data_IF_688656153833
#
_entry.id   IF_688656153833
#
_cell.length_a   1.000
_cell.length_b   1.000
_cell.length_c   1.000
_cell.angle_alpha   90.00
_cell.angle_beta   90.00
_cell.angle_gamma   90.00
#
_symmetry.space_group_name_H-M   'P 1'
#
loop_
_entity.id
_entity.type
_entity.pdbx_description
1 polymer ?
#
# COMPACT_ATOMS: atom_id res chain seq x y z
N UNK A 1 -5.82 -19.87 -1.58
CA UNK A 1 -5.21 -19.13 -0.14
C UNK A 1 -4.56 -18.19 -0.14
N UNK A 2 -5.22 -17.17 0.74
CA UNK A 2 -4.89 -15.73 0.50
C UNK A 2 -2.68 -15.80 0.95
N UNK A 3 -2.14 -15.50 0.65
CA UNK A 3 -0.54 -15.32 1.56
C UNK A 3 -0.61 -14.65 2.34
N UNK A 4 0.07 -15.25 3.36
CA UNK A 4 0.61 -14.81 4.95
C UNK A 4 1.75 -13.71 4.80
N UNK A 5 1.30 -12.27 5.20
CA UNK A 5 2.51 -11.59 4.81
C UNK A 5 2.84 -10.99 6.11
N UNK A 6 4.97 -11.00 6.64
CA UNK A 6 5.27 -10.60 7.81
C UNK A 6 5.71 -8.94 7.59
N UNK A 7 4.49 -8.07 8.58
CA UNK A 7 4.92 -6.96 8.42
C UNK A 7 5.60 -6.19 9.65
N UNK A 8 6.85 -5.48 9.44
CA UNK A 8 8.07 -5.01 10.43
C UNK A 8 7.52 -3.48 10.56
N UNK A 9 6.80 -3.10 11.38
CA UNK A 9 7.44 -1.76 11.83
C UNK A 9 7.89 -0.98 12.36
N UNK A 10 8.59 -0.02 11.93
CA UNK A 10 9.76 0.44 12.69
C UNK A 10 9.17 1.98 12.92
N UNK A 11 9.24 2.58 14.07
CA UNK A 11 8.57 3.52 14.39
C UNK A 11 9.75 4.32 14.50
N UNK A 12 9.78 6.10 14.76
CA UNK A 12 10.99 7.01 14.49
C UNK A 12 11.33 6.70 16.48
N UNK A 13 10.17 6.31 17.33
CA UNK A 13 10.37 6.80 18.65
C UNK A 13 10.41 4.99 19.65
N UNK A 14 10.02 4.41 19.00
CA UNK A 14 10.00 3.20 19.71
C UNK A 14 10.50 2.34 19.26
N UNK A 15 10.65 0.80 19.37
CA UNK A 15 10.90 -0.65 18.95
C UNK A 15 10.80 -0.90 18.35
N UNK A 16 11.17 -1.31 16.93
CA UNK A 16 10.38 -2.02 16.01
C UNK A 16 9.65 -3.34 15.93
N UNK A 17 8.37 -3.41 15.50
CA UNK A 17 7.87 -4.22 16.12
C UNK A 17 7.07 -5.42 14.63
N UNK A 18 7.11 -6.38 14.92
CA UNK A 18 6.26 -7.23 13.69
C UNK A 18 5.12 -7.88 13.96
N UNK A 19 4.33 -8.74 12.84
CA UNK A 19 3.07 -9.14 12.62
C UNK A 19 2.70 -9.95 11.61
N UNK A 20 1.80 -10.50 11.53
CA UNK A 20 1.23 -11.36 10.20
C UNK A 20 -0.06 -10.49 9.51
N UNK A 21 -0.38 -10.71 8.10
CA UNK A 21 -1.61 -9.90 7.60
C UNK A 21 -1.33 -10.78 6.78
N UNK A 22 -2.60 -10.62 5.60
CA UNK A 22 -2.74 -11.29 4.24
C UNK A 22 -3.32 -9.74 3.69
N UNK A 23 -2.97 -9.53 2.74
CA UNK A 23 -2.83 -8.63 1.85
C UNK A 23 -4.16 -8.01 1.87
N UNK A 24 -5.38 -8.87 2.33
CA UNK A 24 -6.54 -8.15 2.05
C UNK A 24 -6.70 -7.30 3.48
N UNK A 25 -6.22 -7.52 3.99
CA UNK A 25 -6.20 -7.36 5.74
C UNK A 25 -5.12 -5.98 5.52
N UNK A 26 -4.02 -5.73 4.67
CA UNK A 26 -3.11 -4.88 4.21
C UNK A 26 -3.89 -3.40 3.73
N UNK A 27 -4.62 -4.09 2.57
CA UNK A 27 -5.23 -3.18 1.80
C UNK A 27 -6.60 -2.55 2.75
N UNK A 28 -7.02 -3.16 3.59
CA UNK A 28 -8.31 -2.90 4.38
C UNK A 28 -7.88 -1.72 5.65
N UNK A 29 -6.59 -2.12 5.80
CA UNK A 29 -5.73 -1.32 7.01
C UNK A 29 -5.69 0.37 6.57
N UNK A 30 -5.03 0.40 4.88
CA UNK A 30 -5.01 1.44 3.95
C UNK A 30 -6.22 2.03 3.67
N UNK A 31 -7.14 1.64 3.59
CA UNK A 31 -8.48 2.33 3.14
C UNK A 31 -8.98 3.12 4.54
N UNK A 32 -9.20 2.25 5.93
CA UNK A 32 -9.09 2.76 6.93
C UNK A 32 -8.11 3.99 7.46
N UNK A 33 -7.14 4.58 6.85
CA UNK A 33 -6.05 5.52 6.96
C UNK A 33 -6.44 6.15 5.21
N UNK A 34 -7.49 5.95 4.83
CA UNK A 34 -7.92 7.22 3.81
C UNK A 34 -6.82 6.85 2.51
N UNK A 35 -6.76 5.75 1.94
CA UNK A 35 -6.25 5.24 0.90
C UNK A 35 -7.77 5.14 0.07
N UNK A 36 -8.16 5.91 -1.17
CA UNK A 36 -8.72 5.83 -2.25
C UNK A 36 -7.83 5.12 -3.64
N UNK A 37 -8.85 3.99 -3.84
CA UNK A 37 -8.44 2.95 -4.98
C UNK A 37 -9.58 2.94 -5.89
N UNK A 38 -9.69 3.70 -6.78
CA UNK A 38 -11.48 3.80 -7.79
C UNK A 38 -11.15 3.47 -8.77
N UNK A 39 -12.06 2.40 -9.51
CA UNK A 39 -11.69 2.57 -10.98
C UNK A 39 -12.64 3.69 -11.46
N UNK A 40 -12.64 3.96 -12.46
CA UNK A 40 -13.65 5.42 -13.38
C UNK A 40 -14.15 4.28 -14.42
N UNK A 41 -15.04 4.35 -14.74
CA UNK A 41 -15.60 4.78 -16.28
C UNK A 41 -16.01 6.03 -16.72
N UNK A 42 -16.13 6.11 -17.69
CA UNK A 42 -17.15 7.24 -18.01
C UNK A 42 -18.36 8.29 -17.38
N UNK A 43 -18.91 6.81 -17.82
CA UNK A 43 -20.73 7.24 -16.95
C UNK A 43 -20.46 7.48 -15.44
N UNK A 44 -19.62 6.50 -14.49
CA UNK A 44 -19.75 6.75 -12.91
C UNK A 44 -18.91 8.31 -12.98
N UNK A 45 -17.81 8.48 -14.15
CA UNK A 45 -17.37 10.21 -13.69
C UNK A 45 -18.65 10.96 -13.88
N UNK A 46 -19.05 10.88 -15.15
CA UNK A 46 -20.06 11.96 -15.63
C UNK A 46 -21.30 11.90 -14.38
N UNK A 47 -21.47 10.12 -13.66
CA UNK A 47 -22.60 10.79 -12.14
C UNK A 47 -22.06 11.35 -11.03
N UNK A 48 -20.91 11.18 -10.82
CA UNK A 48 -20.28 11.73 -10.10
C UNK A 48 -19.69 13.46 -9.54
N UNK A 49 -19.17 14.23 -10.95
CA UNK A 49 -19.23 15.15 -11.25
C UNK A 49 -20.42 16.21 -12.07
N UNK A 50 -21.42 15.33 -12.42
CA UNK A 50 -22.39 15.89 -12.69
C UNK A 50 -22.99 16.24 -14.22
N UNK A 51 -21.75 16.81 -15.03
CA UNK A 51 -21.45 16.85 -16.16
C UNK A 51 -20.06 16.81 -16.91
N UNK A 52 -20.02 16.23 -17.68
CA UNK A 52 -18.98 15.79 -18.96
C UNK A 52 -17.63 16.93 -18.69
N UNK A 53 -17.97 18.65 -18.30
CA UNK A 53 -17.20 19.86 -18.41
C UNK A 53 -16.63 19.67 -16.97
N UNK A 54 -16.95 19.30 -16.01
CA UNK A 54 -16.86 19.19 -14.44
C UNK A 54 -16.13 18.40 -14.11
N UNK A 55 -15.55 17.20 -15.03
CA UNK A 55 -14.68 16.26 -14.80
C UNK A 55 -13.28 16.75 -15.11
N UNK A 56 -12.20 16.33 -14.32
CA UNK A 56 -11.18 16.70 -13.94
C UNK A 56 -10.36 16.38 -15.21
N UNK A 57 -9.96 17.08 -16.34
CA UNK A 57 -9.02 17.05 -17.96
C UNK A 57 -8.43 15.97 -17.58
N UNK A 58 -7.19 16.02 -17.02
CA UNK A 58 -6.26 14.45 -17.03
C UNK A 58 -7.28 13.53 -16.66
N UNK A 59 -8.25 12.76 -16.16
CA UNK A 59 -9.32 12.03 -15.46
C UNK A 59 -9.95 11.70 -17.42
N UNK A 60 -10.24 12.43 -17.52
CA UNK A 60 -11.43 12.96 -18.86
C UNK A 60 -10.37 12.30 -19.98
N UNK A 61 -9.07 12.87 -19.96
CA UNK A 61 -8.57 12.70 -21.27
C UNK A 61 -8.32 11.30 -21.34
N UNK A 62 -8.11 10.45 -20.13
CA UNK A 62 -7.68 8.74 -19.99
C UNK A 62 -9.02 8.15 -20.14
N UNK A 63 -9.96 8.39 -19.79
CA UNK A 63 -11.32 7.89 -19.79
C UNK A 63 -11.69 7.96 -21.38
N UNK A 64 -11.40 9.26 -22.25
CA UNK A 64 -11.69 8.90 -23.58
C UNK A 64 -10.87 8.24 -24.80
N UNK A 65 -9.04 8.16 -24.05
CA UNK A 65 -8.85 7.28 -24.65
C UNK A 65 -8.91 5.78 -24.71
N UNK A 66 -8.45 5.45 -23.36
CA UNK A 66 -8.58 3.74 -22.98
C UNK A 66 -9.95 3.52 -22.26
N UNK A 67 -11.09 3.86 -22.16
CA UNK A 67 -12.47 3.91 -21.84
C UNK A 67 -12.51 3.51 -20.03
N UNK A 68 -11.16 3.84 -19.32
CA UNK A 68 -11.77 3.49 -18.25
C UNK A 68 -10.34 3.97 -17.47
N UNK A 69 -10.31 4.31 -16.68
CA UNK A 69 -9.03 4.73 -15.32
C UNK A 69 -8.77 4.22 -14.22
N UNK A 70 -7.57 4.59 -13.39
CA UNK A 70 -7.48 4.66 -11.67
C UNK A 70 -7.28 5.58 -11.19
N UNK A 71 -8.24 5.86 -10.27
CA UNK A 71 -7.74 7.21 -9.60
C UNK A 71 -7.24 6.62 -7.94
N UNK A 72 -6.04 7.51 -8.01
CA UNK A 72 -5.45 6.82 -6.42
C UNK A 72 -4.80 7.95 -5.40
N UNK A 73 -5.58 8.04 -4.22
CA UNK A 73 -5.20 8.57 -3.38
C UNK A 73 -4.48 8.29 -1.91
N UNK A 74 -2.90 8.57 -1.86
CA UNK A 74 -2.57 7.95 -0.76
C UNK A 74 -2.58 9.25 0.59
N UNK A 75 -3.70 8.96 1.62
CA UNK A 75 -3.41 10.19 2.57
C UNK A 75 -4.06 11.47 2.58
N UNK A 76 -4.36 11.61 4.06
CA UNK A 76 -5.08 12.70 3.96
C UNK A 76 -4.70 14.06 3.45
N UNK A 77 -5.61 14.55 2.46
CA UNK A 77 -5.43 15.92 1.78
C UNK A 77 -4.25 15.84 0.44
N UNK A 78 -4.41 14.67 -0.11
CA UNK A 78 -3.62 14.47 -1.20
C UNK A 78 -4.57 14.51 -2.61
N UNK A 79 -3.69 15.62 -3.44
CA UNK A 79 -4.59 15.77 -4.76
C UNK A 79 -4.54 13.76 -5.54
N UNK A 80 -5.52 13.91 -5.96
CA UNK A 80 -5.61 12.75 -6.68
C UNK A 80 -4.71 12.37 -8.07
N UNK A 81 -4.27 10.75 -8.26
CA UNK A 81 -3.41 11.28 -9.36
C UNK A 81 -4.05 9.65 -10.13
N UNK A 82 -4.41 10.23 -11.58
CA UNK A 82 -5.00 9.11 -12.41
C UNK A 82 -4.08 8.46 -13.19
N UNK A 83 -4.32 7.12 -13.41
CA UNK A 83 -3.79 5.97 -14.50
C UNK A 83 -4.16 5.44 -15.41
N UNK A 84 -3.63 4.79 -16.21
CA UNK A 84 -4.77 4.40 -17.24
C UNK A 84 -4.50 2.91 -16.55
N UNK A 85 -5.31 2.37 -16.77
CA UNK A 85 -5.44 0.98 -16.29
C UNK A 85 -4.56 -0.09 -16.30
N UNK A 86 -4.10 -0.03 -17.06
CA UNK A 86 -2.79 -0.86 -17.45
C UNK A 86 -1.58 -0.25 -16.61
N UNK A 87 -1.16 0.97 -16.29
CA UNK A 87 -0.02 1.69 -16.17
C UNK A 87 -0.43 2.19 -14.62
N UNK A 88 -1.55 1.40 -13.92
CA UNK A 88 -2.04 2.11 -12.02
C UNK A 88 -0.94 0.70 -11.75
N UNK A 89 -0.55 1.38 -10.60
CA UNK A 89 -0.13 0.12 -9.18
C UNK A 89 -1.05 -0.49 -9.28
N UNK A 90 -0.35 -1.55 -8.30
CA UNK A 90 -1.63 -2.73 -7.85
C UNK A 90 -2.29 -1.46 -7.11
N UNK A 91 -3.24 -2.10 -6.11
CA UNK A 91 -3.78 -1.92 -4.98
C UNK A 91 -3.00 -2.24 -3.48
N UNK A 92 -2.49 -3.19 -3.90
CA UNK A 92 -2.14 -3.89 -2.54
C UNK A 92 -0.53 -2.72 -2.80
N UNK A 93 0.11 -2.47 -4.08
CA UNK A 93 0.90 -1.48 -3.91
C UNK A 93 1.03 -0.12 -3.42
N UNK A 94 -0.40 0.64 -3.32
CA UNK A 94 -0.64 1.50 -3.12
C UNK A 94 -1.08 1.59 -1.79
N UNK A 95 -1.70 0.54 -1.38
CA UNK A 95 -1.64 0.10 0.38
C UNK A 95 -0.68 0.18 0.76
N UNK A 96 0.58 -0.54 0.07
CA UNK A 96 1.67 -0.20 1.35
C UNK A 96 2.52 0.93 0.95
N UNK A 97 1.84 1.95 -0.13
CA UNK A 97 2.90 3.04 0.27
C UNK A 97 1.97 3.90 1.35
N UNK A 98 0.13 3.76 1.00
CA UNK A 98 -0.57 4.61 2.13
C UNK A 98 -0.35 4.34 3.79
N UNK A 99 0.21 3.09 3.96
CA UNK A 99 0.66 2.43 5.23
C UNK A 99 2.22 3.31 5.96
N UNK A 100 2.88 3.42 4.36
CA UNK A 100 4.36 4.64 4.66
C UNK A 100 3.31 5.89 5.38
N UNK A 101 4.23 6.48 6.46
CA UNK A 101 3.72 7.66 7.15
C UNK A 101 5.10 8.46 7.86
N UNK A 102 5.41 9.62 7.96
CA UNK A 102 6.70 10.02 8.74
C UNK A 102 7.01 9.75 9.52
N UNK A 103 5.69 9.13 10.51
CA UNK A 103 6.64 8.89 11.79
C UNK A 103 6.63 7.43 11.77
N UNK A 104 6.29 6.52 10.60
CA UNK A 104 6.90 5.09 10.94
C UNK A 104 7.31 4.50 9.38
N UNK A 105 8.02 3.81 9.24
CA UNK A 105 8.32 2.72 8.26
C UNK A 105 8.15 1.18 8.30
N UNK A 106 7.73 1.34 6.98
CA UNK A 106 7.32 -0.35 7.17
C UNK A 106 8.19 -1.46 6.19
N UNK A 107 8.10 -1.93 6.59
CA UNK A 107 8.83 -3.51 5.91
C UNK A 107 7.99 -4.64 6.04
N UNK A 108 7.59 -4.95 4.89
CA UNK A 108 6.44 -6.12 4.16
C UNK A 108 7.31 -7.24 3.41
N UNK A 109 7.54 -8.19 4.13
CA UNK A 109 7.90 -9.59 3.77
C UNK A 109 7.15 -10.68 3.58
N UNK A 110 7.28 -11.14 2.67
CA UNK A 110 6.61 -12.83 2.36
C UNK A 110 7.77 -13.82 3.14
N UNK A 111 7.12 -14.65 3.77
CA UNK A 111 8.33 -15.64 4.43
C UNK A 111 9.50 -16.41 4.27
N UNK A 112 9.59 -15.73 2.69
CA UNK A 112 11.11 -16.05 2.11
C UNK A 112 11.96 -14.86 1.89
N UNK A 113 11.65 -13.91 2.07
CA UNK A 113 12.02 -12.88 2.22
C UNK A 113 12.31 -12.57 3.49
N UNK A 114 11.45 -12.98 4.64
CA UNK A 114 11.53 -12.99 6.35
C UNK A 114 12.60 -13.72 6.53
N UNK A 115 12.65 -14.58 6.01
CA UNK A 115 13.91 -15.48 6.74
C UNK A 115 15.16 -15.33 5.40
N UNK A 116 15.47 -14.36 4.70
CA UNK A 116 16.39 -14.12 4.12
C UNK A 116 17.01 -12.25 4.79
N UNK A 117 16.33 -11.49 4.85
CA UNK A 117 16.06 -10.78 5.95
C UNK A 117 16.93 -10.85 7.33
N UNK A 118 16.72 -11.89 7.91
CA UNK A 118 17.00 -12.63 9.29
C UNK A 118 18.11 -12.86 8.89
N UNK A 119 18.62 -13.37 8.02
CA UNK A 119 19.84 -13.94 8.06
C UNK A 119 20.79 -12.94 6.79
N UNK A 120 20.59 -11.43 6.87
CA UNK A 120 21.70 -10.56 6.13
C UNK A 120 22.48 -10.04 7.39
N UNK A 121 23.92 -9.86 6.42
CA UNK A 121 24.48 -9.66 7.59
C UNK A 121 24.40 -7.73 7.76
N UNK A 122 23.06 -7.35 7.64
CA UNK A 122 22.93 -5.51 7.87
C UNK A 122 23.24 -5.40 9.38
N UNK A 123 24.06 -4.43 9.69
CA UNK A 123 23.90 -3.67 10.81
C UNK A 123 23.62 -2.26 11.45
N UNK A 124 23.40 -2.31 12.53
CA UNK A 124 22.74 -1.22 13.13
C UNK A 124 21.65 -1.40 14.23
N UNK A 125 21.83 -0.53 15.58
CA UNK A 125 20.63 -0.88 16.13
C UNK A 125 19.07 -1.26 15.97
N UNK A 126 18.64 -0.33 15.10
CA UNK A 126 17.05 -0.62 14.69
C UNK A 126 16.86 -1.61 13.83
N UNK A 127 18.31 -1.96 12.81
CA UNK A 127 17.91 -3.35 12.13
C UNK A 127 17.94 -4.75 12.72
N UNK A 128 19.08 -4.22 14.40
CA UNK A 128 19.23 -6.02 14.96
C UNK A 128 17.35 -6.05 15.28
N UNK A 129 17.23 -4.71 16.37
CA UNK A 129 15.52 -4.85 16.47
C UNK A 129 14.77 -5.41 15.47
N UNK A 130 14.33 -4.72 14.53
CA UNK A 130 13.47 -5.80 13.87
C UNK A 130 14.03 -7.14 13.04
N UNK A 131 15.43 -7.31 13.07
CA UNK A 131 15.66 -8.79 12.68
C UNK A 131 14.90 -9.35 14.12
N UNK A 132 15.03 -9.27 14.90
CA UNK A 132 14.66 -9.95 16.18
C UNK A 132 13.26 -10.46 16.27
N UNK A 133 12.50 -9.09 15.98
CA UNK A 133 10.75 -9.10 15.93
C UNK A 133 10.62 -9.85 14.98
N UNK A 134 11.34 -10.17 13.87
CA UNK A 134 10.98 -11.11 12.33
C UNK A 134 11.07 -12.78 12.79
N UNK A 135 12.25 -12.85 13.48
CA UNK A 135 12.35 -14.02 14.20
C UNK A 135 11.92 -14.58 15.19
N UNK A 136 11.11 -13.60 16.04
CA UNK A 136 10.05 -14.36 16.39
C UNK A 136 8.61 -14.84 16.20
N UNK A 137 8.27 -14.06 14.92
CA UNK A 137 7.42 -14.47 13.97
C UNK A 137 7.41 -15.46 13.15
N UNK A 138 8.90 -15.73 12.81
CA UNK A 138 9.23 -17.24 12.30
C UNK A 138 9.69 -18.47 12.61
N UNK A 139 9.65 -18.20 14.04
CA UNK A 139 9.98 -19.12 15.33
C UNK A 139 8.10 -19.94 15.42
N UNK A 140 6.97 -19.13 15.07
CA UNK A 140 5.80 -19.94 15.35
C UNK A 140 5.32 -20.24 14.44
N UNK A 141 6.08 -20.52 13.22
CA UNK A 141 6.06 -20.99 11.63
C UNK A 141 6.06 -22.43 11.70
N UNK A 142 7.10 -22.57 12.15
CA UNK A 142 7.55 -23.98 11.97
C UNK A 142 7.49 -24.71 13.63
#
# INVERSE_FOLDING_TARGET
MEQDLIVVEIPHRSRPSAWMATESRLIQLAHELELTYFKWTMEEAVYSYGDREDIPEELLDILEEKGGAIEVITGLNREPTYYKVDEAPSELDSAKEALFDDLYSYEIFTESEARAFVGSNKRGHGIYEAQSAVSKILSRLD
#
